data_IF_254027164933
#
_entry.id   IF_254027164933
#
_cell.length_a   1.000
_cell.length_b   1.000
_cell.length_c   1.000
_cell.angle_alpha   90.00
_cell.angle_beta   90.00
_cell.angle_gamma   90.00
#
_symmetry.space_group_name_H-M   'P 1'
#
loop_
_entity.id
_entity.type
_entity.pdbx_description
1 polymer ?
#
# COMPACT_ATOMS: atom_id res chain seq x y z
N UNK A 1 -14.09 16.86 -35.59
CA UNK A 1 -13.59 15.78 -34.60
C UNK A 1 -14.79 14.69 -34.50
N UNK A 2 -14.50 13.50 -34.36
CA UNK A 2 -15.65 12.38 -34.09
C UNK A 2 -16.14 12.75 -33.02
N UNK A 3 -17.50 12.54 -32.89
CA UNK A 3 -18.62 12.70 -31.56
C UNK A 3 -18.05 11.21 -30.66
N UNK A 4 -17.64 10.96 -29.34
CA UNK A 4 -18.12 9.90 -28.90
C UNK A 4 -19.82 9.49 -29.23
N UNK A 5 -20.46 9.83 -29.28
CA UNK A 5 -21.88 9.48 -30.22
C UNK A 5 -21.85 8.54 -30.87
N UNK A 6 -20.55 8.55 -31.90
CA UNK A 6 -20.64 7.54 -33.14
C UNK A 6 -19.41 6.79 -33.40
N UNK A 7 -18.64 6.58 -31.79
CA UNK A 7 -17.85 5.47 -31.54
C UNK A 7 -18.61 4.32 -31.64
N UNK A 8 -18.46 2.81 -32.60
CA UNK A 8 -18.61 2.03 -31.50
C UNK A 8 -18.64 2.14 -29.99
N UNK A 9 -19.24 1.21 -29.61
CA UNK A 9 -19.42 0.80 -28.00
C UNK A 9 -17.93 0.40 -27.44
N UNK A 10 -17.35 -0.97 -28.50
CA UNK A 10 -16.45 -1.34 -27.86
C UNK A 10 -15.29 -0.33 -28.08
N UNK A 11 -15.41 0.05 -28.78
CA UNK A 11 -13.86 1.44 -28.92
C UNK A 11 -13.85 2.27 -27.32
N UNK A 12 -15.07 2.92 -27.40
CA UNK A 12 -15.56 3.72 -26.33
C UNK A 12 -15.25 3.16 -24.97
N UNK A 13 -15.54 1.78 -24.54
CA UNK A 13 -15.37 0.94 -23.74
C UNK A 13 -13.34 0.78 -23.79
N UNK A 14 -13.08 0.45 -24.57
CA UNK A 14 -11.59 0.29 -24.92
C UNK A 14 -10.90 1.83 -24.26
N UNK A 15 -11.44 3.32 -24.49
CA UNK A 15 -11.05 4.31 -24.64
C UNK A 15 -11.21 4.67 -22.98
N UNK A 16 -12.29 4.40 -22.54
CA UNK A 16 -12.45 4.31 -21.10
C UNK A 16 -11.51 3.44 -19.95
N UNK A 17 -11.02 2.74 -20.63
CA UNK A 17 -10.48 1.35 -19.77
C UNK A 17 -8.69 2.13 -19.30
N UNK A 18 -8.78 3.58 -20.00
CA UNK A 18 -7.38 4.10 -19.47
C UNK A 18 -7.79 5.18 -18.65
N UNK A 19 -8.85 5.01 -17.73
CA UNK A 19 -9.00 5.94 -17.18
C UNK A 19 -9.04 5.38 -15.51
N UNK A 20 -8.94 5.97 -14.07
CA UNK A 20 -8.74 5.49 -13.39
C UNK A 20 -10.08 4.84 -12.76
N UNK A 21 -10.44 4.10 -11.79
CA UNK A 21 -11.99 3.83 -11.69
C UNK A 21 -12.76 4.93 -10.64
N UNK A 22 -11.89 5.91 -10.65
CA UNK A 22 -12.73 7.24 -9.87
C UNK A 22 -13.04 8.14 -11.18
N UNK A 23 -12.62 8.26 -12.36
CA UNK A 23 -12.90 9.40 -13.35
C UNK A 23 -14.18 8.13 -14.21
N UNK A 24 -13.89 7.27 -13.72
CA UNK A 24 -15.14 6.26 -14.68
C UNK A 24 -16.49 6.58 -13.63
N UNK A 25 -16.49 6.78 -12.50
CA UNK A 25 -17.46 7.25 -11.78
C UNK A 25 -17.86 8.75 -12.10
N UNK A 26 -17.36 9.63 -12.59
CA UNK A 26 -17.85 11.01 -12.57
C UNK A 26 -17.76 10.98 -14.42
N UNK A 27 -17.93 10.06 -15.41
CA UNK A 27 -18.29 9.74 -16.61
C UNK A 27 -19.72 9.19 -16.40
N UNK A 28 -19.81 8.23 -15.46
CA UNK A 28 -21.30 7.56 -15.42
C UNK A 28 -22.23 8.66 -14.63
N UNK A 29 -21.72 9.98 -14.20
CA UNK A 29 -22.76 10.96 -14.00
C UNK A 29 -22.99 11.69 -15.03
N UNK A 30 -22.62 11.45 -16.29
CA UNK A 30 -22.77 12.16 -17.62
C UNK A 30 -24.10 11.83 -18.22
N UNK A 31 -24.74 12.31 -18.60
CA UNK A 31 -26.39 12.87 -19.38
C UNK A 31 -26.45 11.89 -20.83
N UNK A 32 -25.18 11.29 -21.04
CA UNK A 32 -24.82 10.87 -22.45
C UNK A 32 -24.96 9.28 -21.74
N UNK A 33 -25.98 8.90 -22.68
CA UNK A 33 -26.65 7.62 -22.83
C UNK A 33 -25.32 6.13 -23.07
N UNK A 34 -24.27 6.61 -23.94
CA UNK A 34 -23.62 5.78 -25.24
C UNK A 34 -21.97 5.93 -23.94
N UNK A 35 -21.40 7.00 -23.03
CA UNK A 35 -20.51 7.17 -22.22
C UNK A 35 -21.00 6.45 -21.07
N UNK A 36 -22.02 6.47 -20.11
CA UNK A 36 -22.70 6.11 -19.19
C UNK A 36 -22.39 4.38 -19.23
N UNK A 37 -23.34 3.72 -20.28
CA UNK A 37 -23.30 2.51 -20.51
C UNK A 37 -21.76 2.02 -20.64
N UNK A 38 -20.53 2.63 -21.63
CA UNK A 38 -19.39 1.75 -21.58
C UNK A 38 -18.95 2.24 -20.58
N UNK A 39 -18.84 3.34 -19.62
CA UNK A 39 -18.23 3.60 -18.36
C UNK A 39 -19.20 2.54 -17.11
N UNK A 40 -19.85 2.00 -17.67
CA UNK A 40 -20.54 0.98 -16.19
C UNK A 40 -19.83 -0.37 -16.76
N UNK A 41 -19.49 -0.78 -18.08
CA UNK A 41 -18.84 -2.36 -18.04
C UNK A 41 -17.45 -1.95 -17.74
N UNK A 42 -16.38 -0.79 -18.35
CA UNK A 42 -15.17 -0.41 -17.72
C UNK A 42 -15.13 -0.32 -16.27
N UNK A 43 -15.64 0.11 -15.63
CA UNK A 43 -15.74 0.28 -14.06
C UNK A 43 -16.16 -0.89 -13.19
N UNK A 44 -17.41 -1.83 -14.18
CA UNK A 44 -17.36 -3.30 -13.01
C UNK A 44 -16.53 -3.95 -12.27
N UNK A 45 -15.29 -3.93 -13.08
CA UNK A 45 -14.15 -4.87 -11.90
C UNK A 45 -13.83 -4.01 -11.01
N UNK A 46 -13.88 -2.84 -10.61
CA UNK A 46 -13.08 -1.88 -9.49
C UNK A 46 -14.56 -1.63 -8.53
N UNK A 47 -15.31 -2.02 -9.37
CA UNK A 47 -16.61 -1.84 -7.64
C UNK A 47 -16.63 -1.76 -6.58
N UNK A 48 -15.93 -3.03 -6.48
CA UNK A 48 -16.28 -3.51 -4.80
C UNK A 48 -14.64 -2.89 -4.52
N UNK A 49 -13.39 -2.89 -4.60
CA UNK A 49 -12.65 -2.25 -4.48
C UNK A 49 -12.59 -0.35 -4.46
N UNK A 50 -13.68 0.35 -4.85
CA UNK A 50 -13.91 1.88 -4.84
C UNK A 50 -14.56 1.65 -3.88
N UNK A 51 -15.84 1.13 -3.60
CA UNK A 51 -16.37 1.06 -2.38
C UNK A 51 -15.62 0.36 -1.44
N UNK A 52 -14.72 -0.64 -1.18
CA UNK A 52 -13.67 -0.39 -0.54
C UNK A 52 -12.76 1.16 -0.06
N UNK A 53 -12.28 1.60 -0.86
CA UNK A 53 -11.23 2.55 -0.71
C UNK A 53 -12.35 3.55 -0.28
N UNK A 54 -13.30 4.02 -0.61
CA UNK A 54 -14.26 5.34 -0.12
C UNK A 54 -14.56 4.82 1.06
N UNK A 55 -14.95 3.61 1.96
CA UNK A 55 -15.09 3.46 2.97
C UNK A 55 -14.08 3.56 4.26
N UNK A 56 -12.72 2.59 3.82
CA UNK A 56 -11.56 2.48 4.65
C UNK A 56 -11.21 4.15 4.38
N UNK A 57 -11.39 4.94 3.55
CA UNK A 57 -10.43 6.16 3.62
C UNK A 57 -11.37 7.16 4.42
N UNK A 58 -12.51 6.86 4.41
CA UNK A 58 -13.83 7.81 5.67
C UNK A 58 -13.66 7.20 6.50
N UNK A 59 -13.12 6.01 7.41
CA UNK A 59 -12.97 5.77 8.56
C UNK A 59 -11.82 6.05 8.91
N UNK A 60 -10.60 5.73 8.42
CA UNK A 60 -8.87 6.45 8.58
C UNK A 60 -8.78 7.37 7.57
N UNK A 61 -8.87 8.47 7.32
CA UNK A 61 -9.01 9.67 6.43
C UNK A 61 -7.00 9.66 6.79
N UNK A 62 -6.46 9.86 5.51
CA UNK A 62 -5.35 9.80 5.50
C UNK A 62 -4.82 11.81 6.20
N UNK A 63 -3.96 11.16 7.00
CA UNK A 63 -3.33 12.57 7.86
C UNK A 63 -3.16 13.89 6.99
N UNK A 64 -4.38 14.89 6.51
CA UNK A 64 -3.94 16.22 5.80
C UNK A 64 -2.49 17.26 6.71
N UNK A 65 -2.04 16.55 7.00
CA UNK A 65 -0.90 17.42 7.93
C UNK A 65 -0.09 17.72 6.61
N UNK A 66 0.21 18.68 5.87
CA UNK A 66 0.47 19.00 4.66
C UNK A 66 2.32 19.26 5.22
N UNK A 67 3.40 18.34 5.88
CA UNK A 67 4.11 18.72 6.19
C UNK A 67 5.09 18.13 5.35
N UNK A 68 5.07 16.87 4.92
CA UNK A 68 5.64 16.29 3.41
C UNK A 68 4.79 16.64 2.31
N UNK A 69 5.18 17.82 1.60
CA UNK A 69 4.28 18.15 0.08
C UNK A 69 5.60 17.75 -0.44
N UNK A 70 4.97 16.37 -1.13
CA UNK A 70 6.13 15.55 -1.62
C UNK A 70 5.50 14.47 -2.79
N UNK A 71 4.23 13.70 -2.65
CA UNK A 71 3.47 12.88 -3.21
C UNK A 71 2.54 13.27 -4.11
N UNK A 72 2.13 13.42 -5.44
CA UNK A 72 1.20 13.61 -6.13
C UNK A 72 0.53 12.81 -5.81
N UNK A 73 -1.17 12.97 -6.25
CA UNK A 73 -2.13 12.55 -5.71
C UNK A 73 -3.00 11.24 -7.52
N UNK A 74 -2.75 10.18 -7.13
CA UNK A 74 -3.01 9.76 -8.16
C UNK A 74 -4.44 9.64 -8.24
N UNK A 75 -5.45 9.76 -7.75
CA UNK A 75 -6.78 9.61 -7.85
C UNK A 75 -7.99 11.23 -7.30
N UNK A 76 -7.36 12.05 -8.36
CA UNK A 76 -7.70 12.98 -7.49
C UNK A 76 -8.98 13.74 -7.43
N UNK A 77 -8.77 13.96 -6.52
CA UNK A 77 -10.16 14.56 -5.75
C UNK A 77 -11.09 13.51 -5.28
N UNK A 78 -10.30 12.35 -5.19
CA UNK A 78 -11.48 11.24 -4.56
C UNK A 78 -10.62 10.74 -3.68
N UNK A 79 -9.44 10.41 -3.43
CA UNK A 79 -8.61 10.42 -2.48
C UNK A 79 -6.90 11.23 -2.31
N UNK A 80 -7.23 11.93 -0.65
CA UNK A 80 -6.15 12.41 -0.47
C UNK A 80 -4.93 11.52 -0.53
N UNK A 81 -3.65 11.92 -0.69
CA UNK A 81 -2.53 11.00 -0.48
C UNK A 81 -2.49 10.34 0.91
N UNK A 82 -1.69 9.46 1.08
CA UNK A 82 -1.51 8.69 1.84
C UNK A 82 -0.44 9.48 2.57
N UNK A 83 -0.65 9.55 4.30
CA UNK A 83 0.46 10.59 4.85
C UNK A 83 1.48 9.50 5.16
N UNK A 84 2.46 10.27 5.73
CA UNK A 84 4.31 9.79 5.96
C UNK A 84 4.38 8.45 5.94
N UNK A 85 4.73 8.03 4.49
CA UNK A 85 5.18 6.92 3.81
C UNK A 85 6.13 6.08 4.76
N UNK A 86 5.71 5.43 6.18
CA UNK A 86 6.58 4.00 5.98
C UNK A 86 6.81 3.44 5.47
N UNK A 87 6.57 3.10 4.19
CA UNK A 87 6.63 1.91 3.44
C UNK A 87 7.56 2.76 2.41
N UNK A 88 7.86 3.68 1.93
CA UNK A 88 8.92 4.22 0.97
C UNK A 88 10.10 5.51 1.60
N UNK A 89 10.84 5.15 1.05
CA UNK A 89 11.92 6.40 1.48
C UNK A 89 12.19 7.21 0.12
N UNK A 90 11.60 7.15 -0.62
CA UNK A 90 11.65 7.42 -2.05
C UNK A 90 10.04 8.27 -2.68
N UNK A 91 10.31 9.36 -2.65
CA UNK A 91 9.50 10.21 -3.31
C UNK A 91 9.56 11.08 -4.76
N UNK A 92 10.74 10.76 -5.21
CA UNK A 92 11.26 10.72 -6.83
C UNK A 92 12.26 9.74 -7.07
N UNK A 93 12.09 9.66 -8.33
CA UNK A 93 13.49 8.83 -9.07
C UNK A 93 14.63 9.70 -9.37
N UNK A 94 15.26 9.06 -9.21
CA UNK A 94 16.88 9.60 -9.25
C UNK A 94 17.13 9.78 -10.68
N UNK A 95 17.66 10.70 -11.37
CA UNK A 95 18.20 10.93 -12.70
C UNK A 95 19.11 9.65 -13.63
N UNK A 96 20.43 9.67 -12.93
CA UNK A 96 20.77 8.40 -12.82
C UNK A 96 20.44 6.62 -13.31
N UNK A 97 18.31 6.86 -12.50
CA UNK A 97 18.16 5.29 -12.63
C UNK A 97 16.92 5.32 -13.76
N UNK A 98 17.05 6.41 -14.55
CA UNK A 98 16.21 6.71 -16.22
C UNK A 98 15.99 5.80 -17.48
N UNK A 99 17.38 5.54 -17.37
CA UNK A 99 17.78 4.64 -19.04
C UNK A 99 17.48 3.30 -18.25
N UNK A 100 17.78 2.75 -16.74
CA UNK A 100 17.84 1.31 -16.40
C UNK A 100 16.48 1.49 -15.98
N UNK A 101 15.60 2.31 -15.79
CA UNK A 101 14.34 1.82 -15.14
C UNK A 101 13.23 2.18 -16.85
N UNK A 102 14.01 2.61 -18.13
CA UNK A 102 12.86 2.64 -19.40
C UNK A 102 12.35 4.05 -19.03
N UNK A 103 12.78 4.94 -18.40
CA UNK A 103 12.26 6.18 -17.83
C UNK A 103 12.57 7.32 -19.43
N UNK A 104 11.90 8.88 -19.62
CA UNK A 104 12.33 9.89 -20.27
C UNK A 104 13.81 10.15 -19.68
N UNK A 105 15.01 9.77 -20.44
CA UNK A 105 16.02 10.74 -19.70
C UNK A 105 15.67 12.52 -19.50
N UNK A 106 14.97 12.95 -19.99
CA UNK A 106 14.64 14.71 -20.22
C UNK A 106 13.79 14.75 -18.97
N UNK A 107 12.45 13.83 -18.60
CA UNK A 107 11.09 13.80 -18.26
C UNK A 107 10.60 14.15 -16.50
N UNK A 108 12.82 13.86 -16.14
CA UNK A 108 12.45 13.99 -14.53
C UNK A 108 12.42 15.47 -14.15
N UNK A 109 11.98 15.65 -12.39
CA UNK A 109 11.99 14.56 -11.45
C UNK A 109 11.18 13.87 -11.87
N UNK A 110 10.81 12.58 -11.82
CA UNK A 110 9.71 11.68 -11.92
C UNK A 110 9.33 11.79 -10.49
N UNK A 111 8.26 12.03 -10.30
CA UNK A 111 7.43 12.35 -9.04
C UNK A 111 6.23 11.22 -8.81
N UNK A 112 6.52 10.32 -7.60
CA UNK A 112 6.14 9.58 -6.90
C UNK A 112 4.24 9.83 -6.47
N UNK A 113 3.11 8.93 -7.14
CA UNK A 113 1.85 9.08 -6.83
C UNK A 113 1.85 8.32 -5.78
N UNK A 114 0.79 8.80 -4.51
CA UNK A 114 -0.10 7.99 -3.55
C UNK A 114 -1.47 8.24 -3.38
N UNK A 115 -1.72 7.61 -3.04
CA UNK A 115 -1.93 5.89 -3.40
C UNK A 115 -2.03 5.80 -4.37
N UNK A 116 -0.70 5.02 -4.83
CA UNK A 116 -0.27 4.44 -6.15
C UNK A 116 -1.66 3.69 -6.48
N UNK A 117 -1.95 4.11 -7.82
CA UNK A 117 -2.84 3.46 -8.97
C UNK A 117 -3.01 2.04 -9.27
N UNK A 118 -2.48 1.01 -8.57
CA UNK A 118 -1.80 -0.35 -8.84
C UNK A 118 -3.21 -1.11 -9.58
N UNK A 119 -4.82 -0.88 -9.06
CA UNK A 119 -5.75 -1.85 -9.85
C UNK A 119 -5.95 -1.65 -11.19
N UNK A 120 -5.72 -0.21 -11.51
CA UNK A 120 -6.25 -0.39 -13.28
C UNK A 120 -4.90 -1.49 -14.03
N UNK A 121 -3.81 -1.64 -13.44
CA UNK A 121 -2.68 -2.52 -14.61
C UNK A 121 -2.25 -3.86 -13.76
N UNK A 122 -2.03 -3.35 -12.52
CA UNK A 122 -1.76 -4.98 -11.69
C UNK A 122 -3.12 -5.64 -11.30
N UNK A 123 -3.24 -7.06 -11.44
CA UNK A 123 -3.80 -8.08 -10.46
C UNK A 123 -3.62 -8.29 -9.32
N UNK A 124 -4.25 -7.82 -8.32
CA UNK A 124 -4.69 -8.09 -6.39
C UNK A 124 -5.41 -9.23 -6.54
N UNK A 125 -5.52 -10.36 -6.77
CA UNK A 125 -6.13 -11.23 -6.92
C UNK A 125 -5.73 -12.79 -5.94
N UNK A 126 -4.50 -12.06 -5.36
CA UNK A 126 -4.34 -13.49 -4.49
C UNK A 126 -3.12 -13.85 -4.75
N UNK A 127 -2.56 -14.06 -6.07
CA UNK A 127 -1.94 -15.02 -7.22
C UNK A 127 -0.50 -14.91 -6.99
N UNK A 128 -0.16 -13.21 -6.58
CA UNK A 128 1.25 -12.78 -6.46
C UNK A 128 2.09 -13.50 -7.69
N UNK A 129 1.34 -13.06 -8.99
CA UNK A 129 2.09 -13.49 -10.35
C UNK A 129 2.98 -12.35 -10.24
N UNK A 130 3.04 -11.05 -9.78
CA UNK A 130 3.81 -9.95 -10.16
C UNK A 130 5.11 -9.83 -8.72
N UNK A 131 5.16 -11.16 -7.96
CA UNK A 131 6.03 -10.75 -6.69
C UNK A 131 7.16 -12.08 -7.13
N UNK A 132 8.45 -11.63 -8.55
CA UNK A 132 9.09 -12.15 -8.20
C UNK A 132 10.44 -12.76 -7.56
N UNK A 133 11.08 -13.79 -6.82
CA UNK A 133 11.89 -14.21 -5.97
C UNK A 133 13.30 -12.21 -6.33
N UNK A 134 13.31 -12.56 -5.15
CA UNK A 134 14.95 -12.06 -5.02
C UNK A 134 15.99 -12.56 -5.60
N UNK A 135 17.05 -11.58 -6.03
CA UNK A 135 18.32 -11.73 -6.95
C UNK A 135 19.30 -12.37 -5.35
N UNK A 136 20.05 -13.03 -5.94
CA UNK A 136 20.67 -14.57 -4.66
C UNK A 136 21.76 -13.55 -3.90
N UNK A 137 22.12 -12.23 -4.49
CA UNK A 137 23.19 -11.35 -3.16
C UNK A 137 21.66 -10.47 -2.82
N UNK A 138 20.81 -10.52 -2.76
CA UNK A 138 19.48 -9.70 -1.96
C UNK A 138 19.55 -10.71 -0.86
N UNK A 139 19.05 -11.96 -1.28
CA UNK A 139 18.58 -13.14 -0.89
C UNK A 139 19.15 -13.46 0.47
N UNK A 140 20.97 -13.24 0.14
CA UNK A 140 22.23 -13.89 0.66
C UNK A 140 21.83 -12.71 1.86
N UNK A 141 22.01 -11.41 1.95
CA UNK A 141 21.82 -10.29 2.27
C UNK A 141 20.66 -9.88 3.48
N UNK A 142 19.34 -10.84 2.81
CA UNK A 142 18.05 -11.19 3.67
C UNK A 142 18.42 -12.01 4.49
N UNK A 143 19.33 -13.12 4.65
CA UNK A 143 19.05 -14.24 5.11
C UNK A 143 19.11 -14.28 6.83
N UNK A 144 20.02 -13.14 7.39
CA UNK A 144 20.11 -12.73 9.05
C UNK A 144 18.52 -12.58 9.42
N UNK A 145 18.15 -12.03 8.76
CA UNK A 145 16.75 -11.27 8.93
C UNK A 145 15.37 -12.29 8.64
N UNK A 146 15.70 -12.96 8.08
CA UNK A 146 14.34 -13.80 7.43
C UNK A 146 14.40 -15.38 7.01
N UNK A 147 15.73 -15.92 7.52
CA UNK A 147 16.38 -17.28 7.59
C UNK A 147 16.25 -17.79 6.07
N UNK A 148 16.30 -19.14 5.96
CA UNK A 148 16.46 -19.42 4.51
C UNK A 148 14.78 -19.95 4.50
N UNK A 149 15.17 -19.90 2.76
CA UNK A 149 13.50 -19.76 2.28
C UNK A 149 12.93 -21.14 2.59
N UNK A 150 11.98 -20.91 3.39
CA UNK A 150 10.55 -22.20 3.48
C UNK A 150 11.02 -22.53 4.75
N UNK A 151 12.18 -22.30 5.70
CA UNK A 151 12.15 -22.90 7.49
C UNK A 151 11.77 -21.50 8.19
N UNK A 152 11.37 -20.72 7.54
CA UNK A 152 10.70 -19.74 8.91
C UNK A 152 8.92 -19.16 7.91
N UNK A 153 8.42 -19.79 8.43
CA UNK A 153 6.72 -19.37 7.99
C UNK A 153 6.64 -18.16 8.34
N UNK A 154 5.61 -17.25 7.85
CA UNK A 154 5.06 -16.32 8.67
C UNK A 154 4.51 -16.27 9.80
N UNK A 155 3.60 -17.86 9.93
CA UNK A 155 3.17 -18.44 11.02
C UNK A 155 2.89 -20.08 10.43
N UNK A 156 2.97 -20.88 11.78
CA UNK A 156 2.34 -21.92 11.52
C UNK A 156 1.36 -22.55 10.43
N UNK A 157 0.96 -23.28 10.11
CA UNK A 157 0.05 -23.45 9.48
C UNK A 157 -1.50 -23.72 10.77
N UNK A 158 -1.04 -24.50 11.84
CA UNK A 158 -2.33 -24.24 12.92
C UNK A 158 -2.66 -22.92 13.10
N UNK A 159 -1.57 -21.78 13.38
CA UNK A 159 -2.00 -21.00 13.78
C UNK A 159 -2.81 -20.05 12.13
N UNK A 160 -2.53 -20.24 11.41
CA UNK A 160 -3.38 -19.96 9.94
C UNK A 160 -4.77 -20.39 10.03
N UNK A 161 -4.72 -21.53 10.25
CA UNK A 161 -6.08 -22.43 10.35
C UNK A 161 -6.93 -21.76 11.97
N UNK A 162 -6.38 -21.40 12.68
CA UNK A 162 -6.88 -20.52 13.75
C UNK A 162 -7.43 -19.42 13.40
N UNK A 163 -6.91 -18.82 12.91
CA UNK A 163 -7.08 -17.36 12.48
C UNK A 163 -8.42 -17.08 11.17
N UNK A 164 -8.33 -18.16 10.55
CA UNK A 164 -9.31 -18.47 9.39
C UNK A 164 -10.84 -18.75 10.21
N UNK A 165 -10.65 -19.65 10.78
CA UNK A 165 -11.41 -20.27 11.46
C UNK A 165 -11.83 -18.73 13.05
N UNK A 166 -11.78 -18.46 12.78
CA UNK A 166 -12.05 -17.13 14.33
C UNK A 166 -12.82 -15.83 13.63
N UNK A 167 -11.84 -15.73 12.24
CA UNK A 167 -12.67 -14.69 11.35
C UNK A 167 -13.90 -15.15 10.55
N UNK A 168 -13.78 -16.31 10.60
CA UNK A 168 -15.16 -16.84 9.89
C UNK A 168 -16.34 -17.33 11.25
N UNK A 169 -16.08 -17.27 12.38
CA UNK A 169 -16.82 -17.26 13.73
C UNK A 169 -17.04 -16.07 13.82
N UNK A 170 -16.93 -15.00 13.39
CA UNK A 170 -17.06 -13.82 13.62
C UNK A 170 -17.73 -12.81 12.17
N UNK A 171 -18.09 -13.87 11.28
CA UNK A 171 -18.54 -13.21 10.09
C UNK A 171 -18.00 -12.07 9.55
N UNK A 172 -16.60 -12.21 9.42
CA UNK A 172 -15.43 -11.07 8.87
C UNK A 172 -15.52 -11.79 7.58
N UNK A 173 -14.40 -11.04 6.75
CA UNK A 173 -14.15 -11.75 5.39
C UNK A 173 -12.23 -11.69 5.65
N UNK A 174 -11.86 -12.02 5.61
CA UNK A 174 -10.37 -12.28 5.18
C UNK A 174 -10.11 -11.56 3.67
N UNK A 175 -9.07 -11.32 3.47
CA UNK A 175 -8.54 -10.73 2.11
C UNK A 175 -7.91 -12.16 1.59
N UNK A 176 -8.19 -12.41 0.29
CA UNK A 176 -7.75 -13.78 -0.15
C UNK A 176 -6.22 -13.79 -0.08
N UNK A 177 -5.54 -12.79 -0.98
CA UNK A 177 -3.98 -12.40 -0.94
C UNK A 177 -3.91 -12.68 0.30
N UNK A 178 -4.22 -12.10 1.57
CA UNK A 178 -3.51 -12.18 2.94
C UNK A 178 -3.51 -13.55 3.49
N UNK A 179 -4.53 -14.39 3.49
CA UNK A 179 -4.43 -15.91 3.38
C UNK A 179 -3.53 -16.60 2.75
N UNK A 180 -3.74 -16.41 1.32
CA UNK A 180 -2.46 -17.10 1.14
C UNK A 180 -0.93 -17.00 0.42
N UNK A 181 -0.60 -15.18 1.26
CA UNK A 181 0.67 -15.07 1.86
C UNK A 181 0.93 -15.92 3.27
N UNK A 182 -0.11 -15.41 3.66
CA UNK A 182 0.15 -15.91 5.36
C UNK A 182 0.63 -17.30 5.59
N UNK A 183 -0.48 -18.71 4.60
CA UNK A 183 -0.25 -19.91 4.12
C UNK A 183 1.05 -20.53 3.27
N UNK A 184 1.95 -18.88 2.44
CA UNK A 184 2.96 -19.56 2.19
C UNK A 184 4.25 -19.65 2.78
N UNK A 185 4.65 -20.32 2.73
CA UNK A 185 6.41 -20.48 3.45
C UNK A 185 7.68 -19.91 2.97
N UNK A 186 7.33 -19.07 1.25
CA UNK A 186 8.22 -18.93 0.59
C UNK A 186 7.68 -17.06 -0.08
N UNK A 187 6.40 -16.94 0.32
CA UNK A 187 6.39 -15.62 -0.34
C UNK A 187 6.89 -14.36 0.25
N UNK A 188 6.60 -14.01 1.58
CA UNK A 188 7.49 -13.39 2.66
C UNK A 188 9.09 -13.21 2.22
N UNK A 189 9.96 -13.80 1.68
CA UNK A 189 10.98 -14.16 1.69
C UNK A 189 11.28 -13.28 0.52
N UNK A 190 10.32 -13.23 -0.20
CA UNK A 190 10.70 -12.33 -1.85
C UNK A 190 10.03 -10.80 -1.40
N UNK A 191 9.97 -10.33 -0.31
CA UNK A 191 9.59 -9.09 0.11
C UNK A 191 11.15 -8.54 0.79
N UNK A 192 11.61 -7.53 -0.26
CA UNK A 192 13.10 -7.29 0.35
C UNK A 192 12.42 -6.07 1.54
N UNK A 193 13.75 -6.19 2.57
CA UNK A 193 13.61 -4.97 3.69
C UNK A 193 15.19 -3.98 4.17
N UNK A 194 15.73 -3.07 3.43
CA UNK A 194 16.26 -2.52 3.88
C UNK A 194 16.30 -1.85 5.10
N UNK A 195 15.33 -1.86 6.17
CA UNK A 195 15.13 -1.50 7.41
C UNK A 195 14.49 -2.69 8.45
N UNK A 196 15.42 -3.97 8.19
CA UNK A 196 14.99 -4.94 8.99
C UNK A 196 13.38 -5.37 9.62
N UNK A 197 12.38 -4.60 8.55
CA UNK A 197 10.97 -5.75 9.16
C UNK A 197 10.78 -7.07 8.35
N UNK A 198 10.13 -7.26 9.49
CA UNK A 198 9.36 -9.20 9.24
C UNK A 198 8.15 -9.68 9.26
N UNK A 199 8.09 -10.70 8.60
CA UNK A 199 6.18 -10.89 8.58
C UNK A 199 6.33 -11.95 9.64
N UNK A 200 5.42 -11.66 10.73
CA UNK A 200 4.94 -12.71 11.64
C UNK A 200 3.50 -11.96 12.33
N UNK A 201 2.52 -13.26 11.95
CA UNK A 201 1.28 -13.30 12.57
C UNK A 201 0.38 -13.31 13.62
N UNK A 202 0.31 -12.25 14.06
CA UNK A 202 -0.62 -11.96 15.61
C UNK A 202 -1.88 -12.20 15.57
N UNK A 203 -2.25 -12.79 16.55
CA UNK A 203 -3.84 -12.83 17.05
C UNK A 203 -4.38 -11.66 16.57
N UNK A 204 -6.04 -12.60 15.90
CA UNK A 204 -6.87 -11.39 15.70
C UNK A 204 -7.07 -10.87 17.44
N UNK A 205 -7.15 -9.40 17.56
CA UNK A 205 -8.19 -9.13 18.36
C UNK A 205 -9.25 -7.68 17.49
N UNK A 206 -9.74 -7.44 18.68
CA UNK A 206 -10.89 -6.45 18.48
C UNK A 206 -10.02 -4.80 18.12
N UNK A 207 -10.59 -4.78 17.46
CA UNK A 207 -9.99 -2.95 17.25
C UNK A 207 -10.71 -2.29 18.33
N UNK A 208 -10.24 -1.30 18.97
CA UNK A 208 -10.02 -0.27 20.31
C UNK A 208 -11.22 0.69 19.54
N UNK A 209 -12.31 0.84 20.17
CA UNK A 209 -13.27 2.17 19.48
C UNK A 209 -12.48 3.23 19.53
N UNK A 210 -11.41 3.72 20.51
CA UNK A 210 -10.98 4.95 19.81
C UNK A 210 -10.11 4.91 18.75
N UNK A 211 -9.89 4.09 17.92
CA UNK A 211 -9.10 3.75 16.71
C UNK A 211 -9.88 3.65 15.38
N UNK A 212 -11.05 2.91 15.76
CA UNK A 212 -12.03 2.94 14.67
C UNK A 212 -13.77 3.39 14.63
N UNK A 213 -13.72 4.60 15.63
CA UNK A 213 -14.90 5.34 15.75
C UNK A 213 -16.24 4.14 16.41
N UNK A 214 -15.74 2.99 16.97
CA UNK A 214 -16.52 2.38 17.15
C UNK A 214 -17.43 1.32 16.72
N UNK A 215 -16.49 1.57 15.37
CA UNK A 215 -17.35 0.43 14.07
C UNK A 215 -17.07 -0.93 14.51
N UNK A 216 -16.39 -1.45 15.33
CA UNK A 216 -16.33 -2.75 15.80
C UNK A 216 -15.88 -3.52 15.05
N UNK A 217 -14.51 -3.32 13.99
CA UNK A 217 -13.60 -3.61 13.58
C UNK A 217 -12.51 -4.50 14.59
N UNK A 218 -11.65 -5.32 13.50
CA UNK A 218 -10.73 -6.51 14.27
C UNK A 218 -9.07 -6.16 13.82
N UNK A 219 -8.33 -6.13 13.99
CA UNK A 219 -6.48 -5.50 13.79
C UNK A 219 -6.03 -7.07 14.04
N UNK A 220 -5.08 -7.43 13.05
CA UNK A 220 -4.22 -8.66 12.60
C UNK A 220 -2.68 -7.86 12.75
N UNK A 221 -1.61 -7.84 13.54
CA UNK A 221 -0.47 -7.10 13.08
C UNK A 221 0.23 -8.40 12.70
N UNK A 222 0.65 -7.55 11.26
CA UNK A 222 1.50 -8.87 10.62
C UNK A 222 3.05 -8.74 9.88
N UNK A 223 3.31 -7.42 10.41
CA UNK A 223 4.38 -7.11 9.57
C UNK A 223 5.02 -6.52 10.55
N UNK A 224 6.54 -5.79 11.20
CA UNK A 224 6.76 -4.73 11.77
C UNK A 224 8.14 -4.93 12.22
N UNK A 225 8.95 -3.32 12.44
CA UNK A 225 10.26 -3.33 12.21
C UNK A 225 11.13 -4.33 13.55
N UNK A 226 12.25 -4.43 13.55
CA UNK A 226 13.05 -5.28 14.17
C UNK A 226 13.01 -4.73 15.35
N UNK A 227 12.95 -3.42 15.54
CA UNK A 227 13.37 -2.39 17.08
C UNK A 227 11.78 -2.15 17.79
N UNK A 228 11.09 -2.97 16.98
CA UNK A 228 9.58 -2.96 17.89
C UNK A 228 9.41 -1.32 17.61
N UNK A 229 9.61 -0.25 16.86
CA UNK A 229 8.96 1.21 16.68
C UNK A 229 8.07 1.13 15.63
N UNK A 230 7.76 0.53 14.98
CA UNK A 230 6.70 0.85 13.90
C UNK A 230 6.05 -0.67 13.36
N UNK A 231 4.71 -0.98 13.06
CA UNK A 231 3.93 -2.02 13.30
C UNK A 231 2.58 -1.64 12.20
N UNK A 232 2.29 -2.57 11.10
CA UNK A 232 1.58 -2.87 9.98
C UNK A 232 0.50 -4.05 10.76
N UNK A 233 -0.93 -2.88 10.57
CA UNK A 233 -2.21 -4.39 10.91
C UNK A 233 -2.87 -4.22 9.62
N UNK A 234 -3.55 -5.26 10.00
CA UNK A 234 -4.91 -5.65 8.85
C UNK A 234 -5.73 -5.08 9.51
N UNK A 235 -6.31 -4.18 8.83
CA UNK A 235 -8.03 -4.05 10.10
C UNK A 235 -8.80 -4.59 8.75
N UNK A 236 -9.78 -5.54 10.03
CA UNK A 236 -10.87 -5.96 9.21
C UNK A 236 -12.03 -4.84 9.82
N UNK A 237 -13.01 -5.13 8.69
CA UNK A 237 -14.36 -4.46 9.19
C UNK A 237 -15.28 -4.88 9.12
N UNK A 238 -16.57 -5.14 9.66
CA UNK A 238 -17.16 -6.08 10.08
C UNK A 238 -18.59 -5.74 8.91
N UNK A 239 -18.25 -4.80 7.76
CA UNK A 239 -19.12 -5.05 6.60
C UNK A 239 -18.45 -5.55 5.43
N UNK A 240 -16.86 -6.33 5.81
CA UNK A 240 -16.09 -7.31 4.70
C UNK A 240 -15.64 -5.92 3.78
N UNK A 241 -15.01 -4.86 4.31
CA UNK A 241 -14.11 -4.47 4.05
C UNK A 241 -12.87 -4.61 4.80
N UNK A 242 -11.97 -4.19 4.04
CA UNK A 242 -10.25 -4.11 5.04
C UNK A 242 -9.44 -2.82 4.26
N UNK A 243 -8.22 -2.97 5.24
CA UNK A 243 -7.27 -1.77 4.91
C UNK A 243 -6.34 -2.00 5.75
N UNK A 244 -4.62 -1.71 5.17
CA UNK A 244 -3.69 -1.68 5.94
C UNK A 244 -3.33 -0.70 7.12
N UNK A 245 -3.10 -0.44 8.25
CA UNK A 245 -2.85 0.78 9.28
C UNK A 245 -1.30 0.52 9.61
N UNK A 246 -0.70 0.93 9.43
CA UNK A 246 0.62 1.39 10.40
C UNK A 246 0.58 2.64 11.41
N UNK A 247 1.38 1.93 12.58
CA UNK A 247 1.34 2.94 13.92
C UNK A 247 2.69 2.59 14.16
N UNK A 248 3.49 3.31 15.00
CA UNK A 248 4.35 3.76 16.09
C UNK A 248 3.97 3.26 17.40
N UNK A 249 2.89 2.60 17.86
CA UNK A 249 1.99 1.86 18.75
C UNK A 249 2.48 0.54 18.67
N UNK A 250 2.66 -0.45 19.16
CA UNK A 250 2.44 -1.83 19.31
C UNK A 250 0.64 -1.73 20.26
N UNK A 251 0.09 -2.07 20.00
CA UNK A 251 -1.27 -2.40 20.12
C UNK A 251 -1.50 -3.49 20.79
N UNK A 252 -0.66 -4.48 20.83
CA UNK A 252 -0.75 -5.90 21.51
C UNK A 252 0.19 -5.65 23.06
N UNK A 253 0.81 -4.76 23.03
CA UNK A 253 1.72 -4.03 23.73
C UNK A 253 0.72 -3.27 25.32
N UNK A 254 0.00 -2.53 24.50
CA UNK A 254 -1.15 -1.71 25.63
C UNK A 254 -2.52 -3.06 26.11
N UNK A 255 -2.73 -3.75 25.36
CA UNK A 255 -3.70 -4.44 26.42
C UNK A 255 -3.18 -6.10 27.05
N UNK A 256 -1.71 -5.67 27.52
CA UNK A 256 -1.17 -7.05 27.96
C UNK A 256 -1.57 -8.70 27.15
N UNK A 257 -1.89 -8.21 25.63
CA UNK A 257 -2.81 -9.45 25.00
C UNK A 257 -1.32 -10.49 24.75
N UNK A 258 -1.20 -11.58 25.11
CA UNK A 258 -0.28 -12.51 24.54
C UNK A 258 -0.21 -12.42 23.02
N UNK A 259 0.66 -12.16 22.11
CA UNK A 259 0.86 -12.05 20.85
C UNK A 259 0.50 -13.15 19.84
N UNK A 260 0.81 -14.23 20.57
CA UNK A 260 0.74 -15.89 20.08
C UNK A 260 -0.89 -16.15 20.13
N UNK A 261 -1.20 -16.66 18.58
CA UNK A 261 -2.01 -17.58 18.07
C UNK A 261 -2.37 -18.73 19.27
N UNK A 262 -1.46 -19.77 19.36
CA UNK A 262 -1.22 -20.91 20.27
C UNK A 262 -0.42 -21.00 21.11
N UNK A 263 0.34 -19.94 21.80
CA UNK A 263 1.07 -19.95 23.51
C UNK A 263 2.18 -20.78 22.95
N UNK A 264 2.63 -21.04 21.71
CA UNK A 264 3.89 -21.60 21.58
C UNK A 264 5.46 -20.95 20.82
N UNK A 265 5.59 -21.32 22.18
CA UNK A 265 7.44 -21.91 21.95
C UNK A 265 8.08 -21.12 20.47
N UNK A 266 8.77 -19.50 21.28
CA UNK A 266 9.84 -18.60 21.09
C UNK A 266 10.87 -19.46 20.23
N UNK A 267 11.24 -19.08 18.72
CA UNK A 267 12.56 -19.54 18.28
C UNK A 267 13.46 -19.77 19.16
N UNK A 268 13.75 -20.91 19.80
CA UNK A 268 15.38 -21.39 20.20
C UNK A 268 16.50 -20.94 19.12
N UNK A 269 16.63 -19.58 19.50
CA UNK A 269 18.23 -19.82 18.77
C UNK A 269 18.50 -17.84 18.38
N UNK A 270 17.59 -17.17 18.80
CA UNK A 270 18.02 -15.83 19.02
C UNK A 270 17.26 -14.97 20.22
N UNK A 271 17.02 -15.84 21.15
CA UNK A 271 16.38 -14.87 22.82
C UNK A 271 17.46 -14.62 23.34
N UNK A 272 18.06 -13.55 23.10
CA UNK A 272 18.99 -12.65 24.16
C UNK A 272 17.92 -12.47 24.83
N UNK A 273 18.38 -12.68 25.92
CA UNK A 273 17.79 -12.27 27.82
C UNK A 273 17.83 -10.87 27.47
N UNK A 274 16.47 -10.67 26.78
CA UNK A 274 15.87 -8.96 27.13
C UNK A 274 15.33 -8.73 28.94
N UNK A 275 16.22 -8.99 29.09
CA UNK A 275 15.61 -8.03 30.61
C UNK A 275 16.52 -7.04 30.31
N UNK A 276 16.53 -6.03 29.45
CA UNK A 276 16.97 -4.79 29.10
C UNK A 276 15.88 -3.78 29.08
N UNK A 277 15.53 -2.92 30.12
CA UNK A 277 14.88 -1.50 30.01
C UNK A 277 14.40 -0.88 28.60
N UNK A 278 13.45 -1.51 28.31
CA UNK A 278 12.84 -0.43 26.71
C UNK A 278 12.55 0.52 27.60
N UNK A 279 12.80 1.73 27.56
CA UNK A 279 12.03 2.83 27.68
C UNK A 279 11.15 2.96 26.68
N UNK A 280 10.12 2.27 26.11
CA UNK A 280 8.86 2.20 25.94
C UNK A 280 8.06 2.60 26.62
N UNK A 281 7.70 3.64 27.34
CA UNK A 281 6.33 4.39 27.92
C UNK A 281 5.25 3.54 27.46
N UNK A 282 4.68 2.56 28.70
CA UNK A 282 3.59 1.77 28.58
C UNK A 282 2.41 2.80 27.88
N UNK A 283 2.18 3.05 26.78
CA UNK A 283 1.26 3.64 26.64
C UNK A 283 -0.31 2.83 27.04
N UNK A 284 -1.16 3.40 28.35
CA UNK A 284 -2.36 2.94 28.28
C UNK A 284 -3.28 2.81 27.70
N UNK A 285 -3.78 1.77 27.65
CA UNK A 285 -5.35 1.80 26.43
C UNK A 285 -5.95 2.92 26.05
N UNK A 286 -6.31 3.72 27.26
CA UNK A 286 -7.02 4.94 27.57
C UNK A 286 -6.57 6.31 26.38
N UNK A 287 -5.50 5.84 26.02
CA UNK A 287 -4.09 6.55 25.21
C UNK A 287 -4.51 6.72 24.03
N UNK A 288 -4.58 5.33 23.38
CA UNK A 288 -4.90 4.90 22.05
C UNK A 288 -6.08 5.37 21.18
N UNK A 289 -5.61 6.71 20.54
CA UNK A 289 -6.45 7.32 19.85
C UNK A 289 -6.01 7.02 18.18
N UNK A 290 -6.92 6.78 17.17
CA UNK A 290 -6.64 7.53 15.70
C UNK A 290 -5.44 7.87 15.35
N UNK A 291 -5.39 9.01 15.92
CA UNK A 291 -3.97 9.34 15.93
C UNK A 291 -2.61 8.88 15.98
N UNK A 292 -2.51 7.78 15.75
CA UNK A 292 -1.28 7.08 16.17
C UNK A 292 -1.30 5.97 14.80
N UNK A 293 -2.93 6.03 13.99
CA UNK A 293 -2.59 5.38 12.98
C UNK A 293 -2.65 6.08 11.54
N UNK A 294 -2.17 5.43 10.17
CA UNK A 294 -1.84 6.30 9.16
C UNK A 294 -2.76 4.85 8.08
N UNK A 295 -3.32 5.14 7.63
CA UNK A 295 -3.65 4.57 6.11
C UNK A 295 -2.31 4.40 5.16
N UNK A 296 -1.75 3.11 5.41
CA UNK A 296 -0.66 2.57 4.01
C UNK A 296 -1.25 1.62 3.09
N UNK A 297 -2.40 1.03 2.97
CA UNK A 297 -3.07 0.72 1.90
C UNK A 297 -3.96 0.36 1.59
N UNK A 298 -5.03 0.60 0.65
CA UNK A 298 -6.22 0.38 0.53
C UNK A 298 -6.60 -1.11 0.49
N UNK A 299 -6.00 -1.94 0.27
CA UNK A 299 -5.80 -3.09 0.25
C UNK A 299 -4.29 -3.52 1.02
N UNK A 300 -4.78 -5.04 1.19
CA UNK A 300 -3.13 -5.86 1.54
C UNK A 300 -2.54 -5.88 0.58
N UNK A 301 -2.64 -6.20 -0.82
CA UNK A 301 -2.06 -6.45 -1.89
C UNK A 301 -1.07 -5.20 -2.13
N UNK A 302 -2.22 -4.29 -2.33
CA UNK A 302 -1.62 -2.76 -2.76
C UNK A 302 -0.31 -2.25 -1.36
N UNK A 303 -0.64 -2.64 -0.53
CA UNK A 303 0.32 -2.69 0.85
C UNK A 303 1.40 -3.20 0.46
N UNK A 304 1.72 -4.20 0.19
CA UNK A 304 2.52 -5.13 -0.36
C UNK A 304 3.27 -4.85 -1.55
N UNK A 305 2.66 -4.99 -2.97
CA UNK A 305 3.15 -4.19 -3.82
C UNK A 305 4.19 -2.97 -3.40
N UNK A 306 4.01 -1.97 -2.49
CA UNK A 306 4.23 -0.87 -2.46
C UNK A 306 5.34 -1.60 -2.10
N UNK A 307 5.15 -1.83 -0.50
CA UNK A 307 6.57 -2.72 0.20
C UNK A 307 7.85 -3.47 -0.65
N UNK A 308 7.04 -4.13 -1.34
CA UNK A 308 7.95 -5.01 -2.59
C UNK A 308 9.17 -4.00 -3.25
N UNK A 309 8.15 -3.18 -4.27
CA UNK A 309 8.87 -2.46 -5.38
C UNK A 309 9.99 -1.29 -4.66
N UNK A 310 9.43 -0.38 -4.04
CA UNK A 310 9.92 0.34 -3.31
C UNK A 310 11.06 -0.11 -2.52
N UNK A 311 11.27 -1.04 -1.46
CA UNK A 311 12.69 -2.87 -1.20
C UNK A 311 13.08 -2.15 -2.32
N UNK A 312 12.81 -3.14 -3.74
CA UNK A 312 13.72 -3.32 -4.94
C UNK A 312 14.37 -2.22 -4.77
N UNK A 313 13.70 -1.04 -5.53
CA UNK A 313 14.40 -0.03 -5.66
C UNK A 313 15.61 0.82 -4.55
N UNK A 314 15.49 0.51 -3.83
CA UNK A 314 16.14 0.71 -2.07
C UNK A 314 17.32 0.23 -2.27
N UNK A 315 17.43 -1.24 -2.40
CA UNK A 315 18.09 -2.24 -2.93
C UNK A 315 19.36 -1.96 -4.25
N UNK A 316 18.34 -0.76 -4.69
CA UNK A 316 19.17 -0.43 -6.52
C UNK A 316 19.51 -1.65 -6.95
N UNK A 317 17.87 -3.16 -6.98
CA UNK A 317 17.92 -4.26 -7.48
C UNK A 317 18.24 -4.07 -9.27
N UNK A 318 18.48 -5.37 -9.67
CA UNK A 318 18.82 -5.10 -11.14
C UNK A 318 17.10 -5.01 -11.66
N UNK A 319 16.77 -3.98 -12.85
CA UNK A 319 16.17 -3.62 -13.69
C UNK A 319 15.48 -4.66 -14.29
N UNK A 320 14.10 -5.44 -13.66
CA UNK A 320 13.13 -5.99 -15.01
C UNK A 320 11.97 -5.79 -15.20
N UNK A 321 10.96 -6.22 -15.84
CA UNK A 321 9.50 -5.83 -16.17
C UNK A 321 8.46 -5.12 -15.37
N UNK A 322 8.39 -6.36 -14.13
CA UNK A 322 7.79 -5.60 -13.05
C UNK A 322 8.19 -4.44 -12.56
N UNK A 323 9.25 -4.20 -12.66
CA UNK A 323 9.67 -3.47 -11.86
C UNK A 323 9.80 -1.73 -12.62
N UNK A 324 10.40 -2.21 -13.91
CA UNK A 324 9.73 -1.00 -15.32
C UNK A 324 8.09 -0.44 -15.00
N UNK A 325 7.65 -1.67 -15.43
CA UNK A 325 5.96 -1.11 -14.99
C UNK A 325 5.52 -0.51 -13.71
N UNK A 326 5.65 -1.03 -12.90
CA UNK A 326 5.74 0.06 -11.57
C UNK A 326 6.48 0.98 -11.40
N UNK A 327 7.48 1.44 -11.81
CA UNK A 327 7.70 2.86 -11.93
C UNK A 327 7.05 3.79 -12.85
N UNK A 328 6.30 3.14 -13.85
CA UNK A 328 6.09 3.59 -15.42
C UNK A 328 4.91 4.28 -14.65
N UNK A 329 3.91 3.38 -13.91
CA UNK A 329 2.81 4.03 -13.48
C UNK A 329 2.38 4.53 -11.90
N UNK A 330 3.41 4.57 -11.22
CA UNK A 330 3.24 5.06 -10.14
C UNK A 330 4.33 6.47 -10.03
N UNK A 331 5.29 6.45 -10.84
CA UNK A 331 5.87 8.07 -11.06
C UNK A 331 5.68 8.82 -12.59
N UNK A 332 5.24 9.52 -12.11
CA UNK A 332 5.18 10.52 -13.24
C UNK A 332 5.80 11.76 -13.71
N UNK A 333 6.35 12.08 -14.54
CA UNK A 333 6.90 12.94 -15.13
C UNK A 333 6.46 14.46 -14.94
N UNK A 334 7.00 15.37 -14.48
CA UNK A 334 6.87 16.85 -14.19
C UNK A 334 6.11 17.38 -15.44
N UNK A 335 5.75 16.99 -16.89
CA UNK A 335 4.92 17.13 -18.22
C UNK A 335 4.15 16.86 -17.99
N UNK A 336 3.81 15.49 -17.72
CA UNK A 336 2.39 14.51 -17.12
C UNK A 336 1.93 15.15 -15.96
N UNK A 337 2.31 15.58 -14.93
CA UNK A 337 1.36 16.48 -13.68
C UNK A 337 1.36 17.77 -14.01
N UNK A 338 1.65 18.63 -14.73
CA UNK A 338 1.88 20.06 -15.38
C UNK A 338 0.35 19.79 -16.21
N UNK A 339 0.36 19.19 -17.05
CA UNK A 339 -1.03 18.73 -18.00
C UNK A 339 -2.41 18.97 -17.06
N UNK A 340 -2.20 18.11 -16.26
CA UNK A 340 -3.38 17.34 -15.56
C UNK A 340 -3.65 18.92 -14.39
N UNK A 341 -3.05 19.73 -14.23
CA UNK A 341 -3.02 21.18 -13.29
C UNK A 341 -4.18 21.87 -13.52
N UNK A 342 -4.44 22.31 -14.66
CA UNK A 342 -5.79 22.88 -15.45
C UNK A 342 -7.45 22.09 -15.11
N UNK A 343 -6.91 20.86 -15.37
CA UNK A 343 -8.62 20.02 -15.01
C UNK A 343 -8.43 19.69 -13.36
N UNK A 344 -7.30 19.39 -12.69
CA UNK A 344 -7.63 18.93 -11.84
C UNK A 344 -6.68 20.04 -10.32
N UNK A 345 -8.19 20.42 -9.84
CA UNK A 345 -7.82 20.97 -8.08
C UNK A 345 -6.91 20.36 -7.11
N UNK A 346 -6.94 19.10 -7.10
CA UNK A 346 -5.62 18.45 -6.56
C UNK A 346 -4.65 18.16 -6.65
N UNK A 347 -4.40 18.09 -8.20
CA UNK A 347 -3.25 18.19 -8.96
C UNK A 347 -2.81 19.66 -8.52
N UNK A 348 -3.56 20.76 -8.52
CA UNK A 348 -3.26 22.40 -8.84
C UNK A 348 -2.67 22.73 -7.64
N UNK A 349 -3.49 22.27 -6.37
CA UNK A 349 -3.09 22.21 -4.73
C UNK A 349 -1.34 21.45 -4.51
N UNK A 350 -1.46 20.71 -4.94
CA UNK A 350 0.02 19.64 -4.85
C UNK A 350 0.87 20.56 -5.77
N UNK A 351 0.92 21.47 -6.79
CA UNK A 351 2.02 22.01 -7.76
C UNK A 351 2.11 23.29 -6.89
N UNK A 352 0.62 24.05 -6.28
CA UNK A 352 1.32 25.07 -5.65
C UNK A 352 2.13 24.76 -4.40
N UNK A 353 1.87 23.73 -3.09
CA UNK A 353 2.53 23.08 -2.31
C UNK A 353 3.88 23.18 -2.69
N UNK A 354 4.46 22.71 -3.70
CA UNK A 354 5.67 22.72 -4.33
C UNK A 354 6.33 24.10 -4.73
N UNK A 355 5.51 25.07 -4.75
CA UNK A 355 6.38 26.39 -5.52
C UNK A 355 6.42 25.92 -6.96
N UNK A 356 5.83 25.13 -7.11
CA UNK A 356 6.18 24.86 -9.00
C UNK A 356 5.98 25.87 -9.75
N UNK A 357 7.33 26.33 -10.65
CA UNK A 357 7.21 27.24 -11.22
C UNK A 357 6.94 26.82 -13.03
N UNK A 358 6.48 25.63 -13.06
CA UNK A 358 7.12 24.89 -14.37
C UNK A 358 8.13 23.96 -14.86
N UNK A 359 7.75 22.95 -15.81
CA UNK A 359 8.55 22.05 -16.21
C UNK A 359 10.06 22.41 -16.09
N UNK A 360 10.47 23.68 -17.26
CA UNK A 360 11.45 23.94 -17.73
C UNK A 360 12.77 24.82 -15.92
N UNK A 361 11.79 25.01 -14.92
CA UNK A 361 12.52 25.15 -13.38
C UNK A 361 13.08 23.87 -13.12
N UNK A 362 12.57 22.89 -13.20
CA UNK A 362 13.28 21.61 -12.68
C UNK A 362 14.54 20.49 -13.18
N UNK A 363 14.39 20.62 -14.58
CA UNK A 363 15.65 20.54 -15.29
C UNK A 363 17.03 21.12 -14.52
N UNK A 364 17.03 22.24 -13.86
CA UNK A 364 18.20 23.28 -13.25
C UNK A 364 18.66 22.39 -11.75
N UNK A 365 17.71 21.79 -10.75
CA UNK A 365 17.50 21.70 -9.53
C UNK A 365 18.13 20.15 -9.09
N UNK A 366 18.03 19.47 -9.44
CA UNK A 366 18.15 17.78 -9.34
C UNK A 366 19.67 17.38 -9.08
N UNK A 367 20.57 17.07 -7.89
CA UNK A 367 21.97 16.77 -7.93
C UNK A 367 22.18 15.44 -8.19
N UNK A 368 23.40 14.96 -9.39
CA UNK A 368 23.98 13.54 -9.75
C UNK A 368 23.31 12.79 -8.59
#
# INVERSE_FOLDING_TARGET
MPSFQTLPPEVTVAILKYLNPFDLLSVRQTFNKALFSAAEIAFRPYKEWTRNAQKMVALFPPRSSHSTRRLCPSYPSYIPPLDHDNVSEREEIPRRDYEALSLDTEGGPYIRCSPPDLVTWMKLDGSFEWLEPLDKDMADEMLPHTGVEGDRPVAPKADVDALVKQVSDLDLVLPVGFEAFARSNRLHHRIPSTSAWYFRLSKLIKCPAAIDDGQGGHLIRFHFDQQHCAFAYLYLSPSGGHCVLVSQVDVYACFNDDDEINGGQADGDNAVNEGGDSGAESIDDSELTKEYFSLAGLSFEEYLVTVYFEGLLSFEADTFEGLKDFVKHVYHSPREVEHLRETNEAIKVFLDAQKWKGVEHYRQGISD
#
